data_IF_998164935324
#
_entry.id   IF_998164935324
#
_cell.length_a   1.000
_cell.length_b   1.000
_cell.length_c   1.000
_cell.angle_alpha   90.00
_cell.angle_beta   90.00
_cell.angle_gamma   90.00
#
_symmetry.space_group_name_H-M   'P 1'
#
loop_
_entity.id
_entity.type
_entity.pdbx_description
1 polymer ?
#
# COMPACT_ATOMS: atom_id res chain seq x y z
N UNK A 1 -0.51 6.18 8.81
CA UNK A 1 0.24 7.39 8.45
C UNK A 1 0.53 8.58 8.96
N UNK A 2 1.81 8.65 9.75
CA UNK A 2 2.07 10.07 10.59
C UNK A 2 2.38 10.82 9.94
N UNK A 3 1.75 12.59 9.69
CA UNK A 3 2.20 13.55 9.50
C UNK A 3 2.61 14.33 10.65
N UNK A 4 3.33 14.28 11.49
CA UNK A 4 3.99 15.13 12.03
C UNK A 4 3.16 15.02 13.64
N UNK A 5 2.81 15.89 14.22
CA UNK A 5 1.42 15.93 15.58
C UNK A 5 0.03 14.77 15.49
N UNK A 6 -0.11 14.79 14.18
CA UNK A 6 -1.21 14.09 13.78
C UNK A 6 -0.78 12.87 12.79
N UNK A 7 -1.41 11.97 13.98
CA UNK A 7 -2.06 10.59 13.56
C UNK A 7 -2.94 10.22 13.02
N UNK A 8 -3.04 9.63 11.37
CA UNK A 8 -4.23 9.43 11.02
C UNK A 8 -4.29 8.05 10.19
N UNK A 9 -5.54 7.23 11.43
CA UNK A 9 -5.23 5.89 11.31
C UNK A 9 -6.59 5.63 10.55
N UNK A 10 -5.94 4.72 9.36
CA UNK A 10 -6.76 3.91 8.15
C UNK A 10 -6.73 2.87 7.63
N UNK A 11 -8.11 2.06 8.49
CA UNK A 11 -7.89 0.71 8.08
C UNK A 11 -9.21 0.47 7.28
N UNK A 12 -9.00 -0.49 6.08
CA UNK A 12 -9.91 -1.55 5.73
C UNK A 12 -9.98 -2.57 5.64
N UNK A 13 -11.06 -3.26 5.91
CA UNK A 13 -11.16 -4.68 4.97
C UNK A 13 -12.46 -4.88 3.87
N UNK A 14 -11.93 -6.14 3.27
CA UNK A 14 -12.79 -6.21 2.41
C UNK A 14 -12.62 -7.81 2.32
N UNK A 15 -14.12 -8.79 2.20
CA UNK A 15 -14.04 -10.04 2.80
C UNK A 15 -13.54 -11.05 1.69
N UNK A 16 -13.17 -10.89 0.31
CA UNK A 16 -12.91 -11.34 -0.68
C UNK A 16 -11.57 -10.89 -0.89
N UNK A 17 -10.84 -10.72 -0.68
CA UNK A 17 -9.67 -10.25 -0.79
C UNK A 17 -8.15 -11.09 -0.58
N UNK A 18 -7.12 -10.92 -0.90
CA UNK A 18 -5.70 -10.91 -0.41
C UNK A 18 -4.98 -10.49 0.24
N UNK A 19 -3.96 -10.66 0.99
CA UNK A 19 -2.94 -9.85 2.16
C UNK A 19 -2.60 -8.81 1.02
N UNK A 20 -1.94 -8.85 0.13
CA UNK A 20 -1.42 -7.87 -0.84
C UNK A 20 -2.30 -7.25 -1.49
N UNK A 21 -3.31 -7.07 -1.77
CA UNK A 21 -4.62 -6.50 -2.47
C UNK A 21 -5.14 -5.57 -1.21
N UNK A 22 -4.77 -5.72 0.24
CA UNK A 22 -5.00 -4.97 1.31
C UNK A 22 -4.41 -4.04 1.27
N UNK A 23 -2.92 -4.49 1.92
CA UNK A 23 -1.49 -3.60 1.69
C UNK A 23 -1.86 -2.43 1.05
N UNK A 24 -2.18 -3.16 -0.63
CA UNK A 24 -2.09 -1.90 -1.75
C UNK A 24 -3.17 -0.81 -1.48
N UNK A 25 -4.23 -1.26 -0.88
CA UNK A 25 -5.68 -0.49 -0.67
C UNK A 25 -5.35 0.22 0.18
N UNK A 26 -5.03 -0.26 1.31
CA UNK A 26 -4.90 0.70 2.01
C UNK A 26 -3.24 1.72 2.57
N UNK A 27 -2.74 1.39 1.61
CA UNK A 27 -1.45 2.23 1.31
C UNK A 27 -2.16 3.22 0.33
N UNK A 28 -2.80 3.22 -0.76
CA UNK A 28 -3.77 3.88 -1.76
C UNK A 28 -4.69 4.77 -0.61
N UNK A 29 -5.72 4.34 -0.22
CA UNK A 29 -6.98 5.41 0.79
C UNK A 29 -5.50 6.47 1.92
N UNK A 30 -4.91 5.94 2.20
CA UNK A 30 -4.01 6.86 2.87
C UNK A 30 -3.27 7.90 2.24
N UNK A 31 -2.77 7.50 1.05
CA UNK A 31 -2.11 8.47 0.32
C UNK A 31 -3.37 9.70 -0.65
N UNK A 32 -4.74 9.00 -0.79
CA UNK A 32 -5.86 10.01 -0.98
C UNK A 32 -6.25 10.59 -0.26
N UNK A 33 -6.00 10.19 1.10
CA UNK A 33 -6.65 10.91 2.62
C UNK A 33 -5.92 12.41 3.05
N UNK A 34 -4.42 12.28 1.87
CA UNK A 34 -3.53 13.77 1.94
C UNK A 34 -4.47 14.82 0.73
N UNK A 35 -5.03 15.74 1.39
CA UNK A 35 -5.47 16.90 0.54
C UNK A 35 -4.68 17.66 -0.10
N UNK A 36 -3.32 17.73 0.23
CA UNK A 36 -2.30 17.99 -0.49
C UNK A 36 -1.32 17.44 -0.91
N UNK A 37 -0.10 17.84 -1.94
CA UNK A 37 0.98 17.50 -2.45
C UNK A 37 1.66 17.37 -1.08
N UNK A 38 2.32 16.39 -0.31
CA UNK A 38 3.29 16.33 0.74
C UNK A 38 4.50 15.12 0.55
N UNK A 39 5.06 15.61 1.26
CA UNK A 39 6.73 13.82 1.17
C UNK A 39 5.94 13.09 2.03
N UNK A 40 5.49 11.79 2.03
CA UNK A 40 5.61 10.89 2.86
C UNK A 40 6.17 10.18 2.93
N UNK A 41 6.56 9.23 3.93
CA UNK A 41 7.58 8.21 4.05
C UNK A 41 6.40 6.75 4.32
N UNK A 42 6.29 5.85 3.47
CA UNK A 42 4.91 4.95 3.44
C UNK A 42 5.94 3.83 3.73
N UNK A 43 5.78 2.93 4.93
CA UNK A 43 6.62 1.89 5.56
C UNK A 43 5.65 0.65 5.11
N UNK A 44 6.55 -0.81 4.34
CA UNK A 44 5.95 -1.33 4.06
C UNK A 44 6.74 -3.22 4.82
N UNK A 45 5.87 -3.74 4.95
CA UNK A 45 6.92 -4.87 5.39
C UNK A 45 6.89 -6.41 4.30
N UNK A 46 6.36 -5.86 3.49
CA UNK A 46 5.99 -6.58 2.39
C UNK A 46 6.68 -6.32 0.96
N UNK A 47 7.54 -7.47 0.83
CA UNK A 47 8.69 -7.00 0.04
C UNK A 47 8.15 -7.24 -1.79
N UNK A 48 7.27 -7.77 -2.13
CA UNK A 48 5.93 -7.48 -3.02
C UNK A 48 5.80 -6.16 -3.39
N UNK A 49 5.06 -5.33 -2.23
CA UNK A 49 4.72 -4.21 -2.44
C UNK A 49 5.89 -2.94 -2.69
N UNK A 50 7.01 -3.08 -2.05
CA UNK A 50 8.33 -2.23 -2.28
C UNK A 50 8.83 -2.82 -3.48
N UNK A 51 8.95 -3.55 -4.19
CA UNK A 51 9.44 -3.85 -5.25
C UNK A 51 8.62 -3.62 -6.67
N UNK A 52 7.46 -4.11 -6.38
CA UNK A 52 6.35 -3.45 -6.96
C UNK A 52 6.31 -2.33 -6.98
N UNK A 53 5.99 -1.66 -6.41
CA UNK A 53 6.24 -0.19 -6.27
C UNK A 53 7.20 0.74 -7.20
N UNK A 54 8.51 0.19 -6.48
CA UNK A 54 10.01 0.89 -6.50
C UNK A 54 10.43 0.55 -7.86
N UNK A 55 10.50 -0.96 -8.28
CA UNK A 55 10.92 -1.28 -9.62
C UNK A 55 10.03 -1.84 -10.67
N UNK A 56 9.41 -2.36 -10.44
CA UNK A 56 8.23 -2.77 -11.57
C UNK A 56 7.13 -2.31 -12.42
N UNK A 57 6.65 -1.14 -11.63
CA UNK A 57 5.59 -0.39 -11.73
C UNK A 57 6.30 0.33 -13.20
N UNK A 58 7.63 0.69 -13.22
CA UNK A 58 7.72 1.30 -14.25
C UNK A 58 8.38 0.51 -15.60
N UNK A 59 8.43 -0.36 -15.24
CA UNK A 59 8.08 -2.33 -16.62
C UNK A 59 7.20 -1.88 -17.02
N UNK A 60 5.78 -2.49 -15.92
CA UNK A 60 4.88 -2.45 -16.43
C UNK A 60 3.86 -1.03 -17.14
N UNK A 61 4.53 -0.23 -16.97
CA UNK A 61 3.84 0.93 -17.41
C UNK A 61 4.17 1.41 -19.03
N UNK A 62 5.60 0.98 -18.87
CA UNK A 62 5.97 0.52 -20.26
C UNK A 62 5.98 -0.40 -21.50
N UNK A 63 5.55 -1.06 -20.37
CA UNK A 63 4.73 -2.92 -21.65
C UNK A 63 3.57 -2.92 -21.40
N UNK A 64 2.88 -1.68 -21.34
CA UNK A 64 1.16 -1.22 -21.12
C UNK A 64 0.44 -2.53 -19.87
N UNK A 65 1.04 -2.91 -18.72
CA UNK A 65 0.56 -3.72 -17.72
C UNK A 65 0.72 -4.91 -17.84
N UNK A 66 1.36 -5.67 -19.13
CA UNK A 66 2.02 -6.62 -18.51
C UNK A 66 2.78 -7.72 -18.46
N UNK A 67 3.11 -8.48 -18.03
CA UNK A 67 4.25 -9.37 -17.05
C UNK A 67 5.31 -9.67 -18.52
N UNK A 68 6.38 -10.30 -18.14
CA UNK A 68 6.94 -10.81 -19.21
C UNK A 68 6.66 -11.97 -19.95
N UNK A 69 5.69 -12.63 -19.46
CA UNK A 69 4.50 -13.50 -20.10
C UNK A 69 3.97 -13.67 -20.90
N UNK A 70 3.70 -11.63 -21.24
CA UNK A 70 2.38 -10.85 -21.80
C UNK A 70 1.26 -11.07 -21.15
N UNK A 71 1.10 -11.65 -20.14
CA UNK A 71 -0.29 -11.72 -18.94
C UNK A 71 -0.07 -10.34 -18.34
N UNK A 72 -1.92 -9.96 -17.98
CA UNK A 72 -2.04 -8.94 -17.30
C UNK A 72 -1.54 -9.09 -15.63
N UNK A 73 -0.63 -8.02 -15.42
CA UNK A 73 -0.24 -7.54 -13.93
C UNK A 73 -1.11 -8.47 -13.07
N UNK A 74 -0.64 -9.03 -11.99
CA UNK A 74 -1.80 -9.12 -10.78
C UNK A 74 -2.20 -7.70 -10.19
N UNK A 75 -3.17 -7.74 -10.22
CA UNK A 75 -4.03 -6.61 -9.33
C UNK A 75 -3.09 -5.62 -10.16
N UNK A 76 -3.32 -5.00 -11.50
CA UNK A 76 -2.97 -4.26 -12.06
C UNK A 76 -3.52 -2.83 -11.57
N UNK A 77 -5.21 -3.13 -11.73
CA UNK A 77 -5.78 -2.34 -11.33
C UNK A 77 -5.89 -1.58 -9.61
N UNK A 78 -5.55 -2.09 -8.88
CA UNK A 78 -4.80 -1.42 -7.75
C UNK A 78 -3.52 -0.53 -7.71
N UNK A 79 -2.31 -1.24 -8.97
CA UNK A 79 -1.03 -0.40 -9.23
C UNK A 79 -1.51 0.61 -9.73
N UNK A 80 -2.33 0.90 -10.45
CA UNK A 80 -2.68 1.87 -11.57
C UNK A 80 -3.51 2.88 -10.46
N UNK A 81 -3.82 2.26 -9.63
CA UNK A 81 -4.98 3.45 -8.81
C UNK A 81 -3.63 4.00 -7.84
N UNK A 82 -2.63 2.93 -6.78
CA UNK A 82 -1.38 3.76 -6.31
C UNK A 82 -0.48 4.35 -7.60
N UNK A 83 -0.34 3.91 -8.34
CA UNK A 83 0.43 5.28 -9.45
C UNK A 83 -0.15 6.50 -9.59
N UNK A 84 -1.62 7.05 -9.37
CA UNK A 84 -2.11 7.85 -9.76
C UNK A 84 -2.27 8.78 -8.33
N UNK A 85 -2.57 7.85 -7.16
CA UNK A 85 -2.69 8.50 -5.52
C UNK A 85 -0.92 9.12 -5.52
N UNK A 86 0.18 7.85 -6.01
CA UNK A 86 1.65 8.53 -6.12
C UNK A 86 1.92 10.01 -6.38
N UNK A 87 1.62 10.01 -7.81
CA UNK A 87 1.79 11.07 -8.55
C UNK A 87 1.76 12.47 -8.44
N UNK A 88 1.16 12.87 -7.07
CA UNK A 88 0.85 14.21 -6.68
C UNK A 88 2.08 14.53 -5.46
N UNK A 89 2.53 13.21 -4.91
CA UNK A 89 3.17 13.27 -3.68
C UNK A 89 4.71 12.70 -3.71
N UNK A 90 5.49 13.15 -2.58
CA UNK A 90 6.96 12.74 -2.94
C UNK A 90 6.87 11.39 -2.24
N UNK A 91 7.35 10.38 -2.22
CA UNK A 91 7.19 8.99 -1.13
C UNK A 91 8.29 8.76 -0.98
N UNK A 92 9.13 8.53 0.17
CA UNK A 92 9.84 7.44 0.42
C UNK A 92 9.55 6.50 1.02
N UNK A 93 9.68 5.07 0.52
CA UNK A 93 9.77 3.91 0.44
C UNK A 93 10.44 3.29 1.19
N UNK A 94 10.18 2.80 2.61
CA UNK A 94 11.04 2.11 3.84
C UNK A 94 10.60 0.67 4.27
N UNK A 95 11.41 -0.12 3.63
CA UNK A 95 11.24 -2.01 3.98
C UNK A 95 11.32 -1.56 5.29
N UNK A 96 10.55 -2.29 5.86
CA UNK A 96 11.00 -3.18 7.91
C UNK A 96 10.70 -4.14 7.19
N UNK A 97 11.19 -5.08 7.91
CA UNK A 97 11.64 -6.55 8.42
C UNK A 97 10.20 -6.80 9.35
N UNK A 98 9.46 -7.13 8.30
CA UNK A 98 8.05 -7.97 8.99
C UNK A 98 8.59 -9.15 10.19
N UNK A 99 7.97 -9.17 11.07
CA UNK A 99 8.26 -9.70 12.32
C UNK A 99 9.16 -9.26 12.77
N UNK A 100 9.78 -8.43 13.63
CA UNK A 100 10.81 -8.51 14.91
C UNK A 100 10.49 -7.61 16.06
N UNK A 101 10.21 -6.36 15.42
CA UNK A 101 10.48 -4.77 16.24
C UNK A 101 9.38 -3.92 15.70
N UNK A 102 8.29 -4.00 14.89
CA UNK A 102 7.52 -2.75 14.94
C UNK A 102 6.25 -2.70 15.64
N UNK A 103 5.94 -1.77 16.59
CA UNK A 103 4.83 -1.40 17.45
C UNK A 103 3.38 -0.73 16.50
N UNK A 104 3.98 -0.46 15.33
CA UNK A 104 2.84 -0.03 14.10
C UNK A 104 2.79 -1.37 13.37
N UNK A 105 3.01 -1.87 12.80
CA UNK A 105 2.64 -3.43 12.61
C UNK A 105 2.20 -4.08 13.12
N UNK A 106 2.43 -4.57 14.43
CA UNK A 106 1.63 -5.06 15.18
C UNK A 106 0.20 -4.10 15.59
N UNK A 107 0.07 -3.15 15.51
CA UNK A 107 -1.25 -2.43 15.68
C UNK A 107 -2.18 -2.62 13.97
N UNK A 108 -1.19 -2.26 13.36
CA UNK A 108 -2.14 -2.63 11.98
C UNK A 108 -2.49 -4.34 11.91
N UNK A 109 -2.06 -5.11 12.41
CA UNK A 109 -2.39 -5.82 11.97
C UNK A 109 -3.64 -6.75 13.46
N UNK A 110 -3.01 -6.20 14.69
CA UNK A 110 -4.43 -5.98 15.44
C UNK A 110 -6.03 -5.19 14.75
N UNK A 111 -5.75 -3.99 14.06
CA UNK A 111 -6.81 -3.55 13.42
C UNK A 111 -7.33 -4.27 12.43
N UNK A 112 -6.79 -4.92 11.09
CA UNK A 112 -7.19 -5.67 10.18
C UNK A 112 -7.64 -6.80 10.79
N UNK A 113 -6.95 -7.84 12.25
CA UNK A 113 -8.11 -8.53 12.64
C UNK A 113 -9.44 -7.77 13.69
N UNK A 114 -9.37 -6.96 14.16
CA UNK A 114 -10.54 -6.50 14.75
C UNK A 114 -11.76 -5.91 13.61
N UNK A 115 -11.09 -5.91 12.47
CA UNK A 115 -12.34 -5.32 11.41
C UNK A 115 -13.01 -6.19 10.98
N UNK A 116 -12.41 -7.52 10.72
CA UNK A 116 -12.67 -8.81 10.44
C UNK A 116 -14.18 -9.02 11.66
N UNK A 117 -13.86 -8.96 12.65
CA UNK A 117 -14.82 -9.11 13.82
C UNK A 117 -16.10 -8.31 13.50
N UNK A 118 -16.28 -7.24 12.75
CA UNK A 118 -17.38 -6.38 12.58
C UNK A 118 -17.98 -6.40 11.26
N UNK A 119 -17.80 -7.48 10.43
CA UNK A 119 -18.53 -7.97 9.78
C UNK A 119 -19.40 -9.15 9.82
N UNK A 120 -20.27 -9.46 11.08
CA UNK A 120 -20.80 -10.42 11.71
C UNK A 120 -22.69 -9.88 11.71
#
# INVERSE_FOLDING_TARGET
MQLGAHEKELSGAEAATTNNRMELMGAIEALNALKKPSKVKLHVDSKYVMDGATKWIHGWKKNGWKTADKKPVKNDDLWRALEAALAPHEVEWKWVKGHADDEMNNRADELARNAIKTLR
#
